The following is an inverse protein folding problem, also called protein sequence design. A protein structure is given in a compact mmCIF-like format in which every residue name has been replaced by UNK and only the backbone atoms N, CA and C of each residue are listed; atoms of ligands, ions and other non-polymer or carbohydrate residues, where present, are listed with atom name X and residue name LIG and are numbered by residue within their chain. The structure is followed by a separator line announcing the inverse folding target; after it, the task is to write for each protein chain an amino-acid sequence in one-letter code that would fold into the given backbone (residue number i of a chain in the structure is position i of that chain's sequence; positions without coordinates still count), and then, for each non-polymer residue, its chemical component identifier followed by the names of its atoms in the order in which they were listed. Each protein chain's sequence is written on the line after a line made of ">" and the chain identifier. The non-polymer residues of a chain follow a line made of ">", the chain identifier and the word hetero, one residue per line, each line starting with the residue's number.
data_IF_340939502706
#
_entry.id   IF_340939502706
#
_cell.length_a   1.000
_cell.length_b   1.000
_cell.length_c   1.000
_cell.angle_alpha   90.00
_cell.angle_beta   90.00
_cell.angle_gamma   90.00
#
_symmetry.space_group_name_H-M   'P 1'
#
loop_
_entity.id
_entity.type
_entity.pdbx_description
1 polymer ?
#
# COMPACT_ATOMS: atom_id res chain seq x y z
N UNK A 1 -2.51 -2.50 -9.75
CA UNK A 1 -1.70 -3.60 -10.22
C UNK A 1 -2.34 -4.85 -9.44
N UNK A 2 -2.55 -5.15 -8.43
CA UNK A 2 -3.21 -5.98 -7.91
C UNK A 2 -5.41 -5.63 -7.73
N UNK A 3 -5.86 -6.72 -8.57
CA UNK A 3 -7.36 -5.76 -8.11
C UNK A 3 -7.94 -7.02 -7.44
N UNK A 4 -7.75 -7.98 -6.60
CA UNK A 4 -8.15 -9.36 -6.41
C UNK A 4 -7.37 -9.93 -5.45
N UNK A 5 -7.12 -9.24 -4.58
CA UNK A 5 -6.25 -10.10 -3.31
C UNK A 5 -6.02 -11.45 -2.65
N UNK A 6 -7.57 -11.43 -2.80
CA UNK A 6 -7.70 -13.31 -2.20
C UNK A 6 -7.00 -14.38 -3.51
N UNK A 7 -7.16 -13.67 -4.63
CA UNK A 7 -6.52 -14.92 -5.87
C UNK A 7 -5.79 -14.94 -6.23
N UNK A 8 -4.92 -13.66 -5.83
CA UNK A 8 -2.91 -13.36 -5.98
C UNK A 8 -3.07 -14.47 -4.34
N UNK A 9 -3.16 -14.25 -3.53
CA UNK A 9 -3.10 -14.67 -2.27
C UNK A 9 -3.12 -16.02 -2.38
N UNK A 10 -3.94 -16.88 -3.09
CA UNK A 10 -4.21 -17.63 -3.51
C UNK A 10 -3.30 -18.66 -4.32
N UNK A 11 -2.91 -18.04 -5.49
CA UNK A 11 -2.02 -17.98 -6.34
C UNK A 11 -0.50 -18.13 -5.91
N UNK A 12 -0.06 -16.84 -4.99
CA UNK A 12 1.01 -16.79 -4.43
C UNK A 12 1.35 -17.84 -3.33
N UNK A 13 0.47 -18.62 -2.42
CA UNK A 13 0.52 -19.53 -1.77
C UNK A 13 1.20 -20.67 -2.14
N UNK A 14 0.63 -21.15 -3.57
CA UNK A 14 1.16 -22.65 -3.99
C UNK A 14 2.05 -22.75 -5.18
N UNK A 15 2.65 -21.09 -5.76
CA UNK A 15 3.35 -21.13 -7.06
C UNK A 15 4.77 -21.22 -6.63
N UNK A 16 4.72 -21.43 -5.41
CA UNK A 16 6.67 -21.61 -5.21
C UNK A 16 6.65 -23.35 -5.04
N UNK A 17 5.56 -24.71 -4.90
CA UNK A 17 5.44 -25.71 -4.67
C UNK A 17 6.14 -26.18 -6.10
N UNK A 18 7.09 -27.32 -5.63
CA UNK A 18 7.26 -28.30 -6.70
C UNK A 18 6.06 -28.88 -7.42
N UNK A 19 6.00 -28.76 -8.71
CA UNK A 19 5.26 -30.03 -9.53
C UNK A 19 5.60 -30.75 -10.08
N UNK A 20 4.92 -31.80 -10.39
CA UNK A 20 6.01 -32.93 -11.43
C UNK A 20 6.47 -32.41 -12.74
N UNK A 21 6.34 -31.54 -13.14
CA UNK A 21 6.96 -30.85 -14.64
C UNK A 21 8.07 -29.85 -14.01
N UNK A 22 8.02 -29.57 -12.51
CA UNK A 22 9.04 -28.45 -12.44
C UNK A 22 10.02 -28.76 -12.47
N UNK A 23 11.53 -27.68 -13.10
CA UNK A 23 13.05 -28.63 -12.84
C UNK A 23 12.96 -27.57 -12.03
N UNK A 24 14.26 -28.41 -10.92
CA UNK A 24 14.76 -27.83 -9.96
C UNK A 24 16.37 -26.66 -10.27
N UNK A 25 16.20 -25.47 -9.87
CA UNK A 25 17.21 -24.59 -10.31
C UNK A 25 17.80 -24.29 -9.09
N UNK A 26 19.24 -24.79 -9.38
CA UNK A 26 20.15 -24.74 -8.62
C UNK A 26 21.02 -22.97 -8.54
N UNK A 27 20.86 -22.74 -7.21
CA UNK A 27 21.70 -21.06 -7.52
C UNK A 27 22.71 -21.11 -5.74
N UNK A 28 23.92 -21.05 -6.74
CA UNK A 28 25.09 -20.67 -5.52
C UNK A 28 25.27 -20.43 -4.67
N UNK A 29 24.27 -20.93 -3.25
CA UNK A 29 24.63 -20.28 -2.14
C UNK A 29 23.28 -20.21 -1.66
N UNK A 30 22.28 -20.83 -2.43
CA UNK A 30 20.48 -20.35 -1.61
C UNK A 30 20.17 -22.30 -2.02
N UNK A 31 18.93 -22.20 -1.22
CA UNK A 31 18.59 -23.29 -1.61
C UNK A 31 17.59 -23.56 -2.82
N UNK A 32 17.68 -25.28 -3.29
CA UNK A 32 17.18 -25.55 -4.94
C UNK A 32 15.36 -24.70 -4.68
N UNK A 33 15.73 -24.16 -5.44
CA UNK A 33 13.92 -23.44 -5.83
C UNK A 33 13.42 -24.46 -7.30
N UNK A 34 11.80 -24.32 -6.96
CA UNK A 34 11.26 -25.31 -8.33
C UNK A 34 10.89 -24.64 -9.02
N UNK A 35 11.52 -24.28 -10.59
CA UNK A 35 11.29 -23.60 -11.42
C UNK A 35 10.10 -24.11 -12.17
N UNK A 36 9.37 -23.13 -12.84
CA UNK A 36 7.84 -24.42 -13.18
C UNK A 36 7.59 -23.42 -14.18
N UNK A 37 7.71 -23.72 -15.81
CA UNK A 37 6.87 -22.93 -16.46
C UNK A 37 5.68 -22.39 -16.72
N UNK A 38 5.02 -21.26 -17.40
CA UNK A 38 3.46 -21.43 -17.66
C UNK A 38 3.09 -22.43 -18.13
N UNK A 39 3.65 -22.70 -18.98
CA UNK A 39 3.17 -24.62 -19.66
C UNK A 39 2.45 -25.60 -18.57
N UNK A 40 3.56 -25.91 -17.79
CA UNK A 40 3.44 -26.95 -16.88
C UNK A 40 2.29 -26.45 -15.96
N UNK A 41 2.31 -25.02 -15.38
CA UNK A 41 1.11 -25.13 -14.74
C UNK A 41 -0.13 -25.02 -15.59
N UNK A 42 -0.19 -24.65 -16.78
CA UNK A 42 -1.33 -24.47 -17.35
C UNK A 42 -2.26 -25.68 -17.46
N UNK A 43 -1.24 -27.41 -17.63
CA UNK A 43 -1.30 -28.54 -17.80
C UNK A 43 -1.65 -29.43 -16.91
N UNK A 44 -1.26 -29.10 -15.50
CA UNK A 44 -0.86 -29.44 -14.42
C UNK A 44 -2.39 -30.07 -13.61
N UNK A 45 -2.46 -31.06 -13.18
CA UNK A 45 -3.96 -30.95 -12.67
C UNK A 45 -4.44 -30.74 -11.36
N UNK A 46 -2.88 -30.83 -10.22
CA UNK A 46 -2.71 -30.99 -9.40
C UNK A 46 -3.20 -29.37 -8.50
N UNK A 47 -2.10 -28.45 -9.90
CA UNK A 47 -2.12 -26.61 -9.69
C UNK A 47 -3.24 -26.38 -9.65
N UNK A 48 -4.07 -26.31 -10.91
CA UNK A 48 -5.39 -25.99 -11.23
C UNK A 48 -6.30 -26.69 -10.31
N UNK A 49 -6.61 -27.66 -9.89
CA UNK A 49 -7.45 -28.09 -8.95
C UNK A 49 -7.57 -27.58 -7.38
N UNK A 50 -6.63 -27.43 -7.06
CA UNK A 50 -5.87 -26.94 -5.49
C UNK A 50 -6.19 -25.54 -5.54
N UNK A 51 -5.29 -24.62 -6.82
CA UNK A 51 -5.91 -23.31 -6.98
C UNK A 51 -7.60 -22.72 -6.88
N UNK A 52 -8.16 -23.76 -8.03
CA UNK A 52 -9.99 -23.62 -7.96
C UNK A 52 -9.97 -23.55 -6.68
N UNK A 53 -9.80 -25.04 -5.52
CA UNK A 53 -10.38 -24.67 -4.20
C UNK A 53 -10.21 -23.76 -3.46
N UNK A 54 -8.90 -23.21 -3.89
CA UNK A 54 -8.34 -21.90 -2.86
C UNK A 54 -9.45 -21.01 -3.33
N UNK A 55 -9.79 -20.19 -4.06
CA UNK A 55 -11.13 -19.06 -4.96
C UNK A 55 -12.19 -19.57 -4.08
N UNK A 56 -12.76 -20.73 -4.29
CA UNK A 56 -13.88 -21.51 -3.53
C UNK A 56 -13.89 -21.06 -2.21
N UNK A 57 -12.93 -21.29 -1.62
CA UNK A 57 -13.32 -21.48 -0.25
C UNK A 57 -12.45 -19.65 0.03
N UNK A 58 -11.81 -19.27 -0.06
CA UNK A 58 -11.01 -17.94 0.81
C UNK A 58 -11.39 -16.57 0.06
N UNK A 59 -12.41 -16.59 -1.42
CA UNK A 59 -12.56 -15.36 -1.97
C UNK A 59 -14.40 -15.61 -1.93
N UNK A 60 -14.68 -16.59 -1.41
CA UNK A 60 -16.30 -16.59 -0.86
C UNK A 60 -16.23 -15.87 -0.06
N UNK A 61 -15.81 -15.39 1.05
CA UNK A 61 -16.01 -14.21 2.07
C UNK A 61 -16.18 -12.53 1.47
N UNK A 62 -15.36 -12.90 0.18
CA UNK A 62 -15.40 -11.16 -0.13
C UNK A 62 -16.69 -11.24 -1.21
N UNK A 63 -17.41 -11.81 -1.03
CA UNK A 63 -18.54 -12.06 -2.12
C UNK A 63 -18.00 -11.52 -3.60
N UNK A 64 -16.86 -11.98 -4.31
CA UNK A 64 -16.34 -12.10 -5.37
C UNK A 64 -17.01 -12.33 -6.45
N UNK A 65 -17.63 -11.62 -7.96
CA UNK A 65 -17.94 -12.49 -8.62
C UNK A 65 -17.34 -13.52 -9.50
N UNK A 66 -17.74 -14.67 -10.38
CA UNK A 66 -17.40 -15.67 -10.58
C UNK A 66 -16.51 -14.82 -11.95
N UNK A 67 -17.22 -13.89 -12.89
CA UNK A 67 -16.77 -13.17 -13.86
C UNK A 67 -15.17 -12.99 -13.14
N UNK A 68 -15.09 -12.46 -12.17
CA UNK A 68 -13.71 -11.51 -12.05
C UNK A 68 -12.68 -12.93 -11.33
N UNK A 69 -13.29 -14.11 -11.00
CA UNK A 69 -12.17 -14.98 -11.00
C UNK A 69 -12.04 -15.56 -12.23
N UNK A 70 -12.78 -15.67 -12.97
CA UNK A 70 -12.70 -16.53 -14.29
C UNK A 70 -11.52 -15.57 -15.48
N UNK A 71 -11.98 -14.40 -14.89
CA UNK A 71 -10.86 -13.02 -16.00
C UNK A 71 -9.16 -13.27 -15.19
N UNK A 72 -9.04 -13.34 -13.71
CA UNK A 72 -7.84 -13.67 -13.31
C UNK A 72 -7.50 -14.87 -13.46
N UNK A 73 -8.28 -16.51 -13.71
CA UNK A 73 -7.78 -17.31 -14.21
C UNK A 73 -7.26 -17.41 -15.48
N UNK A 74 -7.83 -16.73 -16.63
CA UNK A 74 -7.25 -16.66 -17.73
C UNK A 74 -5.92 -15.78 -18.04
N UNK A 75 -5.48 -15.24 -17.63
CA UNK A 75 -4.76 -14.02 -17.17
C UNK A 75 -4.00 -14.40 -16.49
N UNK A 76 -3.95 -14.95 -15.51
CA UNK A 76 -2.57 -14.84 -14.08
C UNK A 76 -2.65 -15.97 -13.38
N UNK A 77 -3.39 -16.99 -13.39
CA UNK A 77 -3.35 -18.27 -12.37
C UNK A 77 -2.37 -18.96 -13.01
N UNK A 78 -1.43 -18.85 -14.24
CA UNK A 78 -0.45 -19.86 -15.21
C UNK A 78 0.83 -18.71 -15.04
N UNK A 79 1.00 -17.54 -14.63
CA UNK A 79 1.70 -16.41 -14.30
C UNK A 79 2.35 -16.02 -16.13
N UNK A 80 2.01 -16.10 -17.22
CA UNK A 80 1.55 -15.76 -18.26
C UNK A 80 0.20 -15.57 -19.02
N UNK A 81 -0.31 -14.67 -19.57
CA UNK A 81 -1.56 -14.27 -20.88
C UNK A 81 -1.24 -15.49 -21.69
N UNK A 82 -0.19 -15.77 -22.40
CA UNK A 82 0.25 -16.35 -23.41
C UNK A 82 0.07 -18.06 -22.81
N UNK A 83 -0.39 -18.70 -21.71
CA UNK A 83 -0.36 -19.92 -21.74
C UNK A 83 -2.06 -20.01 -20.50
N UNK A 84 -3.04 -20.12 -20.84
CA UNK A 84 -4.07 -20.12 -20.06
C UNK A 84 -4.31 -21.38 -19.95
N UNK A 85 -5.34 -21.61 -18.66
CA UNK A 85 -5.27 -23.12 -18.10
C UNK A 85 -5.66 -24.04 -19.14
N UNK A 86 -6.08 -25.21 -18.88
CA UNK A 86 -6.28 -26.37 -19.97
C UNK A 86 -7.96 -26.29 -19.52
N UNK A 87 -8.80 -25.96 -18.43
CA UNK A 87 -10.17 -25.75 -18.26
C UNK A 87 -10.25 -24.45 -17.59
N UNK A 88 -11.60 -24.34 -17.54
CA UNK A 88 -12.22 -23.07 -17.25
C UNK A 88 -12.16 -23.07 -15.21
N UNK A 89 -12.24 -21.96 -14.65
CA UNK A 89 -12.50 -22.37 -13.15
C UNK A 89 -13.48 -23.11 -12.78
N UNK A 90 -14.64 -22.89 -13.40
CA UNK A 90 -15.99 -23.87 -13.21
C UNK A 90 -15.57 -25.42 -13.44
N UNK A 91 -14.77 -25.34 -14.82
CA UNK A 91 -14.25 -27.15 -14.97
C UNK A 91 -13.35 -27.55 -14.29
N UNK A 92 -12.90 -26.66 -13.86
CA UNK A 92 -11.33 -27.34 -12.53
C UNK A 92 -12.29 -27.36 -11.15
N UNK A 93 -13.36 -26.93 -10.87
CA UNK A 93 -14.07 -27.11 -9.54
C UNK A 93 -15.06 -28.14 -9.77
N UNK A 94 -15.70 -28.80 -10.98
CA UNK A 94 -16.09 -30.16 -11.04
C UNK A 94 -14.92 -30.74 -11.15
N UNK A 95 -13.86 -31.08 -11.05
CA UNK A 95 -13.29 -32.43 -11.19
C UNK A 95 -13.08 -32.95 -10.25
N UNK A 96 -13.45 -31.61 -9.35
CA UNK A 96 -13.15 -32.19 -7.66
C UNK A 96 -14.12 -32.73 -7.52
N UNK A 97 -14.14 -33.86 -7.00
CA UNK A 97 -14.50 -35.41 -6.41
C UNK A 97 -15.06 -34.95 -5.08
N UNK A 98 -14.24 -34.45 -4.13
CA UNK A 98 -14.01 -34.65 -2.99
C UNK A 98 -13.01 -33.32 -2.36
N UNK A 99 -13.74 -33.12 -1.00
CA UNK A 99 -12.83 -31.75 -0.34
C UNK A 99 -11.42 -32.56 0.07
N UNK A 100 -10.52 -31.77 -0.45
CA UNK A 100 -9.08 -31.90 0.10
C UNK A 100 -8.92 -31.65 1.61
N UNK A 101 -8.17 -32.67 2.08
CA UNK A 101 -7.87 -32.78 3.68
C UNK A 101 -6.17 -32.75 3.88
N UNK A 102 -5.04 -32.88 3.07
CA UNK A 102 -3.77 -32.37 2.75
C UNK A 102 -3.44 -31.02 2.97
N UNK A 103 -3.45 -30.36 4.06
CA UNK A 103 -2.77 -28.99 4.10
C UNK A 103 -1.20 -29.13 3.11
N UNK A 104 -1.08 -27.88 2.19
CA UNK A 104 0.21 -28.01 1.48
C UNK A 104 0.61 -26.59 1.99
N UNK A 105 2.48 -27.19 2.46
CA UNK A 105 2.89 -26.58 3.28
C UNK A 105 3.98 -25.58 2.27
N UNK A 106 4.59 -24.42 2.22
CA UNK A 106 5.66 -23.56 1.02
C UNK A 106 6.88 -25.03 0.92
N UNK A 107 6.90 -24.75 -0.70
CA UNK A 107 8.65 -25.73 -0.98
C UNK A 107 7.80 -27.29 -0.58
N UNK A 108 6.68 -27.67 -0.42
CA UNK A 108 6.59 -29.21 -0.86
C UNK A 108 5.91 -29.62 -2.39
N UNK A 109 6.59 -30.65 -2.56
CA UNK A 109 5.56 -31.24 -3.86
C UNK A 109 4.16 -30.91 -3.86
N UNK A 110 3.81 -30.68 -5.07
CA UNK A 110 2.50 -30.74 -5.23
C UNK A 110 2.16 -32.01 -6.18
N UNK A 111 1.72 -32.97 -5.62
CA UNK A 111 1.35 -33.98 -6.56
C UNK A 111 -0.35 -34.59 -6.56
N UNK A 112 -1.29 -33.70 -5.55
CA UNK A 112 -2.50 -33.75 -5.45
C UNK A 112 -3.62 -32.71 -5.35
N UNK A 113 -5.00 -32.63 -5.12
CA UNK A 113 -5.32 -31.60 -5.00
C UNK A 113 -5.39 -31.31 -3.35
N UNK A 114 -4.42 -30.37 -3.55
CA UNK A 114 -4.52 -29.97 -1.44
C UNK A 114 -5.37 -28.46 -0.96
N UNK A 115 -4.95 -28.47 -0.01
CA UNK A 115 -6.08 -27.22 1.23
C UNK A 115 -4.61 -26.47 1.26
N UNK A 116 -4.91 -24.87 1.04
CA UNK A 116 -3.87 -23.74 1.23
C UNK A 116 -3.63 -23.61 2.38
N UNK A 117 -2.28 -23.88 3.11
CA UNK A 117 -2.30 -23.30 4.69
C UNK A 117 -2.62 -21.99 4.88
N UNK A 118 -3.16 -21.72 6.34
CA UNK A 118 -3.99 -20.83 6.41
C UNK A 118 -3.10 -19.48 6.52
N UNK A 119 -1.91 -19.96 7.16
CA UNK A 119 -0.91 -18.64 7.23
C UNK A 119 0.01 -18.21 6.02
N UNK A 120 0.01 -19.44 5.21
CA UNK A 120 0.44 -18.96 4.12
C UNK A 120 -0.45 -17.89 3.49
N UNK A 121 -1.50 -17.89 3.04
CA UNK A 121 -2.52 -17.61 2.60
C UNK A 121 -2.67 -16.23 3.18
N UNK A 122 -2.79 -15.96 4.58
CA UNK A 122 -2.83 -14.98 5.55
C UNK A 122 -1.88 -13.95 5.10
N UNK A 123 -0.20 -14.95 5.45
CA UNK A 123 0.80 -13.35 5.20
C UNK A 123 0.58 -13.43 3.29
N UNK A 124 0.22 -13.81 1.93
CA UNK A 124 0.48 -13.25 1.24
C UNK A 124 -1.02 -12.00 1.01
N UNK A 125 -2.17 -12.65 1.79
CA UNK A 125 -3.60 -11.64 1.69
C UNK A 125 -3.15 -10.61 2.13
N UNK A 126 -2.38 -10.76 3.17
CA UNK A 126 -1.99 -9.05 4.34
C UNK A 126 -1.11 -8.34 3.08
N UNK A 127 -0.05 -8.76 2.65
CA UNK A 127 1.21 -8.15 1.83
C UNK A 127 0.21 -7.83 0.67
N UNK A 128 -0.39 -8.16 -0.04
CA UNK A 128 -1.11 -7.67 -1.46
C UNK A 128 -2.32 -6.32 -1.24
N UNK A 129 -3.60 -7.26 -0.08
CA UNK A 129 -3.76 -6.11 0.19
C UNK A 129 -3.00 -4.61 0.87
N UNK A 130 -2.17 -4.71 1.27
CA UNK A 130 -1.32 -3.54 1.39
C UNK A 130 -0.87 -2.83 0.49
N UNK A 131 -0.45 -3.76 -0.53
CA UNK A 131 0.18 -3.33 -1.92
C UNK A 131 -0.66 -2.38 -2.50
N UNK A 132 -1.88 -2.89 -2.38
CA UNK A 132 -2.80 -2.61 -3.71
C UNK A 132 -3.11 -1.22 -2.82
N UNK A 133 -3.86 -1.39 -1.43
CA UNK A 133 -3.52 -0.04 -1.06
C UNK A 133 -2.83 0.92 -1.09
N UNK A 134 -1.34 0.95 -0.93
CA UNK A 134 -0.80 1.89 -1.04
C UNK A 134 -0.36 2.58 -2.84
N UNK A 135 -0.40 1.14 -3.61
CA UNK A 135 -0.60 1.88 -4.59
C UNK A 135 -1.97 2.86 -5.35
N UNK A 136 -2.90 2.96 -4.61
CA UNK A 136 -4.38 3.33 -4.92
C UNK A 136 -3.79 5.04 -4.39
N UNK A 137 -3.00 4.81 -3.31
CA UNK A 137 -2.93 6.64 -2.35
C UNK A 137 -1.66 6.68 -3.47
N UNK A 138 -0.71 5.99 -3.84
CA UNK A 138 -0.12 6.75 -5.08
C UNK A 138 -0.19 7.10 -6.24
N UNK A 139 -1.52 6.21 -6.70
CA UNK A 139 -2.33 7.04 -8.09
C UNK A 139 -3.14 8.10 -7.76
N UNK A 140 -3.65 8.24 -7.14
CA UNK A 140 -4.62 9.29 -6.41
C UNK A 140 -3.67 10.61 -6.07
N UNK A 141 -2.73 10.50 -5.47
CA UNK A 141 -2.13 11.55 -5.11
C UNK A 141 -0.43 11.84 -5.47
N UNK A 142 -0.13 10.95 -6.60
CA UNK A 142 1.10 11.12 -7.30
C UNK A 142 1.45 12.12 -7.99
N UNK A 143 0.80 13.01 -8.33
CA UNK A 143 0.69 13.88 -8.92
C UNK A 143 0.97 15.83 -7.55
N UNK A 144 0.41 14.97 -6.51
CA UNK A 144 0.67 15.91 -5.66
C UNK A 144 1.30 15.27 -4.00
N UNK A 145 2.83 15.48 -4.45
CA UNK A 145 3.63 15.42 -3.42
C UNK A 145 3.52 16.76 -2.49
N UNK A 146 2.64 16.84 -1.66
CA UNK A 146 2.95 18.23 -0.71
C UNK A 146 3.98 17.90 -0.21
N UNK A 147 4.88 19.20 0.41
CA UNK A 147 5.34 18.80 1.47
C UNK A 147 4.86 19.01 2.78
N UNK A 148 4.43 17.72 3.36
CA UNK A 148 3.32 16.99 4.56
C UNK A 148 3.95 17.40 5.66
N UNK A 149 3.31 18.76 6.44
CA UNK A 149 3.63 18.83 7.92
C UNK A 149 2.05 17.46 8.57
N UNK A 150 2.68 16.33 8.71
CA UNK A 150 1.79 15.30 9.48
C UNK A 150 0.10 15.08 9.07
N UNK A 151 0.35 14.13 8.04
CA UNK A 151 -1.06 13.16 7.41
C UNK A 151 -0.47 11.98 7.73
N UNK A 152 -1.76 12.10 8.68
CA UNK A 152 -2.12 10.65 9.49
C UNK A 152 -2.98 10.15 8.26
N UNK A 153 -2.97 9.25 7.91
CA UNK A 153 -4.29 8.84 6.91
C UNK A 153 -5.34 8.25 7.61
N UNK A 154 -6.54 8.94 8.53
CA UNK A 154 -7.31 8.28 9.27
C UNK A 154 -8.36 7.36 8.41
N UNK A 155 -8.38 6.19 8.79
CA UNK A 155 -8.76 5.24 8.35
C UNK A 155 -10.38 5.06 8.44
N UNK A 156 -11.08 6.20 8.45
CA UNK A 156 -12.38 7.13 7.88
C UNK A 156 -12.14 8.12 7.05
N UNK A 157 -12.17 7.39 5.78
CA UNK A 157 -12.16 8.26 4.67
C UNK A 157 -14.04 8.60 4.29
N UNK A 158 -14.50 9.70 4.68
CA UNK A 158 -15.94 9.72 4.35
C UNK A 158 -15.84 11.43 5.76
N UNK A 159 -14.81 11.84 6.71
CA UNK A 159 -15.44 12.93 6.68
C UNK A 159 -14.06 13.90 6.16
N UNK A 160 -13.05 13.76 5.69
CA UNK A 160 -12.36 14.53 4.89
C UNK A 160 -12.47 15.14 3.51
N UNK A 161 -13.61 14.27 2.90
CA UNK A 161 -14.19 14.43 1.76
C UNK A 161 -14.82 15.53 1.26
N UNK A 162 -15.43 16.48 2.21
CA UNK A 162 -15.95 17.67 1.80
C UNK A 162 -15.25 18.88 1.71
N UNK A 163 -13.85 18.69 2.25
CA UNK A 163 -13.18 20.05 1.89
C UNK A 163 -12.82 20.85 0.83
N UNK A 164 -13.46 21.73 0.00
CA UNK A 164 -12.92 22.39 -1.11
C UNK A 164 -11.78 22.72 -1.62
N UNK A 165 -10.87 21.90 -1.41
CA UNK A 165 -9.64 22.62 -1.81
C UNK A 165 -9.33 22.41 -3.28
N UNK A 166 -9.81 21.19 -4.08
CA UNK A 166 -9.97 21.37 -5.63
C UNK A 166 -10.18 22.86 -6.00
N UNK A 167 -11.66 23.41 -5.67
CA UNK A 167 -12.25 24.27 -6.04
C UNK A 167 -11.14 25.40 -6.15
N UNK A 168 -10.55 25.56 -5.46
CA UNK A 168 -9.24 26.85 -5.08
C UNK A 168 -8.09 26.83 -6.20
N UNK A 169 -7.83 25.30 -6.30
CA UNK A 169 -6.83 24.95 -7.64
C UNK A 169 -8.03 25.48 -8.96
N UNK A 170 -8.92 25.04 -8.97
CA UNK A 170 -9.82 25.54 -10.58
C UNK A 170 -10.01 26.52 -10.49
N UNK A 171 -10.39 27.57 -9.47
CA UNK A 171 -10.01 29.08 -9.72
C UNK A 171 -8.97 29.49 -9.70
N UNK A 172 -7.59 29.18 -9.15
CA UNK A 172 -6.51 29.78 -9.74
C UNK A 172 -6.21 29.17 -11.31
N UNK A 173 -6.53 27.98 -11.54
CA UNK A 173 -6.24 27.77 -13.09
C UNK A 173 -6.89 28.53 -14.35
N UNK A 174 -8.58 29.09 -13.28
CA UNK A 174 -9.59 29.82 -14.65
C UNK A 174 -9.03 31.27 -14.23
N UNK A 175 -8.30 31.67 -13.12
CA UNK A 175 -7.93 33.29 -13.12
C UNK A 175 -6.93 33.44 -13.98
N UNK A 176 -5.69 32.32 -13.85
CA UNK A 176 -4.59 32.46 -14.87
C UNK A 176 -4.95 32.37 -16.53
N UNK A 177 -5.87 31.40 -16.96
CA UNK A 177 -6.91 31.23 -18.01
C UNK A 177 -7.29 33.34 -18.77
N UNK A 178 -7.79 33.81 -17.69
CA UNK A 178 -8.42 34.91 -17.39
C UNK A 178 -7.60 35.74 -17.89
N UNK A 179 -6.38 35.95 -17.00
CA UNK A 179 -5.11 36.39 -16.88
C UNK A 179 -4.64 36.33 -18.24
N UNK A 180 -4.23 35.14 -18.67
CA UNK A 180 -3.76 35.01 -20.73
C UNK A 180 -4.46 35.96 -21.39
N UNK A 181 -6.07 35.63 -21.39
CA UNK A 181 -6.36 36.61 -21.98
C UNK A 181 -6.89 37.53 -22.18
N UNK A 182 -6.50 37.92 -21.35
CA UNK A 182 -6.37 39.88 -20.80
C UNK A 182 -5.05 40.16 -20.85
N UNK A 183 -4.13 39.41 -20.99
CA UNK A 183 -2.32 39.93 -21.57
C UNK A 183 -2.30 39.56 -22.72
N UNK A 184 -3.26 39.11 -23.86
CA UNK A 184 -3.45 39.67 -25.35
C UNK A 184 -3.67 41.44 -25.71
N UNK A 185 -4.22 41.43 -24.43
CA UNK A 185 -4.72 43.11 -24.55
C UNK A 185 -3.52 44.34 -23.97
N UNK A 186 -2.25 43.69 -22.95
CA UNK A 186 -0.83 44.00 -22.42
C UNK A 186 0.09 44.04 -23.60
N UNK A 187 -0.21 44.35 -25.08
CA UNK A 187 0.75 44.21 -26.06
C UNK A 187 2.09 45.63 -26.03
N UNK A 188 1.69 46.16 -24.44
CA UNK A 188 2.49 47.75 -24.02
C UNK A 188 3.63 47.41 -23.32
N UNK A 189 3.30 46.20 -22.53
CA UNK A 189 4.25 45.94 -21.28
C UNK A 189 4.65 44.24 -21.45
N UNK A 190 5.89 44.31 -21.40
CA UNK A 190 6.95 43.11 -21.24
C UNK A 190 7.40 41.90 -20.38
N UNK A 191 8.16 41.08 -20.54
CA UNK A 191 8.64 40.32 -20.22
C UNK A 191 8.11 40.06 -18.76
N UNK A 192 8.19 41.53 -17.94
CA UNK A 192 7.92 41.58 -16.76
C UNK A 192 6.80 40.84 -16.08
N UNK A 193 5.73 40.89 -16.63
CA UNK A 193 4.60 40.39 -16.04
C UNK A 193 4.43 39.07 -16.21
N UNK A 194 5.29 37.90 -17.18
CA UNK A 194 5.48 37.06 -16.88
C UNK A 194 6.30 36.33 -15.63
N UNK A 195 7.61 36.97 -15.61
CA UNK A 195 7.80 36.77 -14.14
C UNK A 195 7.09 36.94 -12.65
N UNK A 196 6.13 38.03 -12.73
CA UNK A 196 5.54 38.29 -11.53
C UNK A 196 4.78 37.04 -11.90
N UNK A 197 4.08 36.80 -12.82
CA UNK A 197 2.93 35.54 -12.50
C UNK A 197 3.83 34.46 -11.78
N UNK A 198 4.36 34.04 -12.98
CA UNK A 198 5.49 32.57 -12.02
C UNK A 198 5.91 32.80 -11.12
N UNK A 199 6.20 33.86 -10.42
CA UNK A 199 7.05 34.14 -9.09
C UNK A 199 5.30 34.19 -8.29
N UNK A 200 4.50 34.50 -8.40
CA UNK A 200 2.89 34.64 -7.49
C UNK A 200 2.56 33.22 -7.69
N UNK A 201 2.31 32.41 -8.57
CA UNK A 201 2.14 30.81 -8.88
C UNK A 201 2.84 30.42 -7.86
N UNK A 202 4.40 30.66 -8.19
CA UNK A 202 5.54 29.66 -7.40
C UNK A 202 5.38 29.84 -5.61
N UNK A 203 5.05 31.40 -5.28
CA UNK A 203 4.68 32.00 -4.57
C UNK A 203 3.54 31.22 -3.23
N UNK A 204 2.45 30.88 -4.23
CA UNK A 204 1.04 30.54 -3.76
C UNK A 204 0.99 29.21 -3.42
N UNK A 205 1.67 27.94 -4.66
CA UNK A 205 2.44 27.18 -4.40
C UNK A 205 2.78 26.19 -2.79
N UNK A 206 3.95 27.32 -2.90
CA UNK A 206 4.74 27.05 -1.54
C UNK A 206 4.04 27.13 -0.08
N UNK A 207 3.55 28.16 -0.35
CA UNK A 207 2.69 29.02 1.20
C UNK A 207 0.99 28.38 1.18
N UNK A 208 0.93 27.36 0.53
CA UNK A 208 -0.53 26.71 0.80
C UNK A 208 0.29 25.36 1.36
N UNK A 209 1.66 25.11 1.02
CA UNK A 209 2.59 23.80 1.84
C UNK A 209 2.80 24.04 3.15
N UNK A 210 2.60 25.59 3.43
CA UNK A 210 3.15 26.05 5.15
C UNK A 210 1.63 26.07 5.72
N UNK A 211 0.61 26.22 5.65
CA UNK A 211 -0.58 26.48 6.06
C UNK A 211 -1.17 25.16 7.32
N UNK A 212 -0.53 23.90 6.70
CA UNK A 212 -0.66 22.79 8.09
C UNK A 212 0.10 22.79 9.20
N UNK A 213 0.92 23.44 8.94
CA UNK A 213 2.35 23.42 9.97
C UNK A 213 1.95 24.49 10.83
N UNK A 214 1.33 25.44 10.23
CA UNK A 214 0.34 26.65 11.05
C UNK A 214 -0.69 26.72 12.05
N UNK A 215 -1.25 25.37 10.75
CA UNK A 215 -2.70 25.15 11.76
C UNK A 215 -2.20 24.01 12.95
N UNK A 216 -1.63 23.39 12.65
CA UNK A 216 -1.38 21.98 14.05
C UNK A 216 -0.58 22.43 14.97
N UNK A 217 0.60 23.28 14.36
CA UNK A 217 1.63 24.45 15.42
C UNK A 217 2.80 23.72 15.74
N UNK A 218 4.06 24.30 16.14
CA UNK A 218 5.03 23.59 16.78
C UNK A 218 4.70 23.03 17.99
N UNK A 219 4.88 21.74 18.24
CA UNK A 219 4.42 21.18 19.74
C UNK A 219 5.81 20.74 20.28
N UNK A 220 5.75 21.12 21.42
CA UNK A 220 6.96 20.26 22.13
C UNK A 220 7.04 18.79 22.50
N UNK A 221 8.07 18.22 22.46
CA UNK A 221 8.02 16.41 22.75
C UNK A 221 8.95 16.49 23.81
N UNK A 222 8.97 15.47 24.71
CA UNK A 222 9.43 15.05 25.16
C UNK A 222 10.46 14.25 25.55
N UNK A 223 11.70 13.96 25.45
CA UNK A 223 12.44 12.52 24.83
C UNK A 223 12.64 11.25 26.51
N UNK A 224 12.56 10.23 26.10
CA UNK A 224 13.41 9.44 26.79
C UNK A 224 14.06 8.54 26.54
N UNK A 225 15.05 8.24 27.12
CA UNK A 225 16.08 7.50 26.76
C UNK A 225 15.84 5.98 26.95
N UNK A 226 15.76 5.10 26.36
CA UNK A 226 15.44 3.93 26.59
C UNK A 226 16.43 2.69 26.55
N UNK A 227 17.46 3.26 25.42
CA UNK A 227 18.87 2.29 25.32
C UNK A 227 20.30 3.48 25.21
N UNK A 228 21.48 2.98 24.76
CA UNK A 228 22.22 4.32 24.34
C UNK A 228 21.93 4.69 22.84
N UNK A 229 20.83 3.99 21.83
CA UNK A 229 21.22 3.84 20.80
C UNK A 229 19.76 4.27 20.57
N UNK A 230 18.98 4.11 21.37
CA UNK A 230 17.31 3.95 21.08
C UNK A 230 16.71 5.06 22.03
N UNK A 231 16.00 6.11 21.56
CA UNK A 231 15.06 7.42 21.88
C UNK A 231 13.78 7.23 21.47
N UNK A 232 12.77 7.50 22.79
CA UNK A 232 11.52 7.12 22.64
C UNK A 232 10.54 8.71 22.69
N UNK A 233 9.79 9.27 21.66
CA UNK A 233 9.77 10.58 21.48
C UNK A 233 8.53 10.60 21.50
N UNK A 234 8.15 11.51 22.85
CA UNK A 234 6.48 11.22 23.61
C UNK A 234 6.28 13.23 23.69
N UNK A 235 4.99 12.99 22.33
CA UNK A 235 4.33 14.05 22.10
C UNK A 235 2.90 14.26 22.66
N UNK A 236 2.84 15.53 23.38
CA UNK A 236 1.82 15.64 23.62
C UNK A 236 0.57 16.64 23.48
N UNK A 237 -0.80 16.26 23.58
CA UNK A 237 -1.88 17.04 22.58
C UNK A 237 -2.42 16.86 21.57
N UNK A 238 -1.75 15.87 20.68
CA UNK A 238 -2.55 15.12 19.69
C UNK A 238 -3.88 14.50 20.15
N UNK A 239 -4.92 14.43 19.33
CA UNK A 239 -6.13 14.20 19.25
C UNK A 239 -7.10 13.58 17.98
N UNK A 240 -5.99 12.51 17.56
CA UNK A 240 -6.03 11.70 16.35
C UNK A 240 -6.60 10.08 17.10
N UNK A 241 -7.52 9.70 16.26
CA UNK A 241 -7.91 8.35 16.39
C UNK A 241 -6.32 7.30 15.78
N UNK A 242 -5.43 6.70 15.48
CA UNK A 242 -4.84 6.03 15.28
C UNK A 242 -5.08 4.79 15.43
N UNK A 243 -4.67 3.84 14.28
CA UNK A 243 -4.97 2.42 14.25
C UNK A 243 -3.60 1.79 13.93
N UNK A 244 -3.58 0.21 13.98
CA UNK A 244 -2.09 0.31 13.97
C UNK A 244 -1.84 -0.42 11.92
N UNK A 245 -0.37 0.41 12.12
CA UNK A 245 0.29 0.60 10.81
C UNK A 245 0.33 1.61 9.98
N UNK A 246 -0.20 2.73 10.89
CA UNK A 246 0.27 3.91 9.85
C UNK A 246 1.42 4.75 10.49
N UNK A 247 1.98 5.50 9.75
CA UNK A 247 3.33 6.40 10.02
C UNK A 247 3.22 7.27 10.06
N UNK A 248 4.21 8.43 10.66
CA UNK A 248 3.89 9.93 10.37
C UNK A 248 5.26 10.73 10.50
N UNK A 249 5.14 11.77 9.31
CA UNK A 249 6.68 12.41 9.20
C UNK A 249 6.43 13.67 10.29
N UNK A 250 8.01 13.22 10.95
CA UNK A 250 8.21 14.77 11.65
C UNK A 250 9.45 15.50 11.12
N UNK A 251 9.29 16.68 11.50
CA UNK A 251 10.45 17.73 11.29
C UNK A 251 11.47 18.08 12.52
N UNK A 252 12.88 17.64 12.38
CA UNK A 252 13.63 17.95 13.21
C UNK A 252 14.39 19.65 13.05
N UNK A 253 13.50 21.15 12.93
CA UNK A 253 13.90 21.93 12.89
C UNK A 253 15.00 22.36 13.85
N UNK A 254 15.41 21.64 14.69
CA UNK A 254 16.74 22.01 15.90
C UNK A 254 17.63 21.46 16.10
N UNK A 255 17.85 20.08 15.20
CA UNK A 255 18.90 18.93 14.93
C UNK A 255 19.40 20.08 14.27
N UNK A 256 19.24 20.44 12.67
CA UNK A 256 20.35 20.99 11.48
C UNK A 256 19.29 22.51 11.95
N UNK A 257 20.02 23.31 11.68
CA UNK A 257 19.80 24.57 11.36
C UNK A 257 19.48 25.10 9.87
N UNK A 258 20.36 24.33 9.24
CA UNK A 258 20.30 24.44 7.89
C UNK A 258 19.42 24.11 6.85
N UNK A 259 19.37 22.69 7.64
CA UNK A 259 18.17 21.62 7.35
C UNK A 259 16.87 21.31 8.03
N UNK A 260 16.87 22.31 8.41
CA UNK A 260 15.10 22.45 9.28
C UNK A 260 14.13 21.65 8.26
N UNK A 261 14.12 21.99 7.59
CA UNK A 261 12.83 21.34 6.01
C UNK A 261 13.09 20.60 6.01
N UNK A 262 13.56 19.18 6.63
CA UNK A 262 14.03 17.47 6.07
C UNK A 262 12.75 16.68 6.77
N UNK A 263 12.30 16.28 6.65
CA UNK A 263 11.23 15.28 7.03
C UNK A 263 11.71 13.45 7.34
N UNK A 264 11.46 12.85 7.52
CA UNK A 264 11.84 11.65 7.87
C UNK A 264 10.27 10.89 8.39
N UNK A 265 10.04 9.63 7.62
CA UNK A 265 8.87 8.72 7.97
C UNK A 265 9.28 7.87 9.41
N UNK A 266 8.30 7.97 10.32
CA UNK A 266 8.04 7.14 11.77
C UNK A 266 6.93 6.50 11.73
N UNK A 267 7.02 5.29 12.39
CA UNK A 267 6.00 4.54 13.02
C UNK A 267 5.97 4.49 14.21
N UNK A 268 4.09 4.97 14.93
CA UNK A 268 3.97 5.11 16.45
C UNK A 268 4.13 4.16 17.10
N UNK A 269 4.23 3.76 18.09
CA UNK A 269 4.30 2.22 19.03
C UNK A 269 2.54 2.50 19.57
N UNK A 270 2.37 3.63 20.36
CA UNK A 270 1.11 3.31 21.30
C UNK A 270 0.64 4.59 21.59
N UNK A 271 -0.69 5.12 21.46
CA UNK A 271 -1.21 6.11 21.84
C UNK A 271 -1.68 6.01 23.27
N UNK A 272 -1.72 6.75 24.21
CA UNK A 272 -1.73 6.70 25.51
C UNK A 272 -2.56 8.02 25.51
N UNK A 273 -3.85 7.75 26.09
CA UNK A 273 -4.72 8.72 26.51
C UNK A 273 -4.65 8.85 28.09
N UNK A 274 -3.85 9.85 28.47
CA UNK A 274 -3.05 10.10 30.19
C UNK A 274 -2.78 9.08 30.92
N UNK A 275 -1.53 9.37 30.88
CA UNK A 275 -0.31 8.81 31.89
C UNK A 275 -0.74 9.66 32.89
N UNK A 276 -0.95 8.85 34.25
CA UNK A 276 -1.12 9.45 35.51
C UNK A 276 0.60 8.54 35.71
N UNK A 277 1.49 10.02 35.70
CA UNK A 277 2.98 9.97 36.63
C UNK A 277 3.30 9.35 38.23
N UNK A 278 2.29 8.68 38.41
CA UNK A 278 2.31 8.23 39.71
C UNK A 278 2.98 6.73 40.30
N UNK A 279 3.16 6.30 39.32
CA UNK A 279 3.12 4.55 39.73
C UNK A 279 3.75 3.80 38.88
N UNK A 280 5.47 4.09 37.89
CA UNK A 280 5.89 4.07 37.10
C UNK A 280 7.31 3.94 38.27
N UNK A 281 7.42 3.76 39.30
CA UNK A 281 8.99 3.63 40.52
C UNK A 281 8.97 2.66 41.54
N UNK A 282 8.41 1.36 40.87
CA UNK A 282 8.47 0.90 42.13
C UNK A 282 8.44 -0.48 40.97
N UNK A 283 9.11 -0.97 40.42
CA UNK A 283 9.13 -2.20 39.61
C UNK A 283 10.55 -2.13 38.63
N UNK A 284 11.61 -2.06 39.09
CA UNK A 284 13.10 -2.20 39.11
C UNK A 284 13.57 -2.76 40.32
N UNK A 285 13.66 -3.69 41.03
CA UNK A 285 14.97 -4.30 42.11
C UNK A 285 14.86 -5.68 42.08
#
# INVERSE_FOLDING_TARGET
>A
MYKLPCAFACNGAISNNALSCSSMMEMEGMDDMPATTPECRANDTSFLTTLAWCFKSKCAEFNVPVSKLQKFWEEEATGEPTAPPKWSYPAALQSIQEAPTKILTMHDSLNLTALTSEEDWDMQFKILSYFEREEVIHARYGDYHPPLALYVNNGTDSEELNLPYWIWGCVATVAVVIMLVASNFYRKFGYEVWLYAACTVWFFDRMMHMLPVLKNGMRRFNIVNIDDDVVRVDIHGIRWAAGPGQHVYVYFPTLNRLRSWENHPFSFDAIHTEVNWADESLDDK
#
